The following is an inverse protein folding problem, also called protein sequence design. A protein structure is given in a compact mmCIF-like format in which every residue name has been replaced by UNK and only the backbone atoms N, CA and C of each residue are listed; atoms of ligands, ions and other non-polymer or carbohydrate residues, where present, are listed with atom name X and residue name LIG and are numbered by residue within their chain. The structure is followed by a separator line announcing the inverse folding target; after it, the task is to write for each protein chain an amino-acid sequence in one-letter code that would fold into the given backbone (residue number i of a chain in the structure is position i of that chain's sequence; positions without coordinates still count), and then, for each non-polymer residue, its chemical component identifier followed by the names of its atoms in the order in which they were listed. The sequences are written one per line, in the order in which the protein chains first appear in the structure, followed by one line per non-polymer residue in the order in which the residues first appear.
data_IF_790781081695
#
_entry.id   IF_790781081695
#
_cell.length_a   1.000
_cell.length_b   1.000
_cell.length_c   1.000
_cell.angle_alpha   90.00
_cell.angle_beta   90.00
_cell.angle_gamma   90.00
#
_symmetry.space_group_name_H-M   'P 1'
#
loop_
_entity.id
_entity.type
_entity.pdbx_description
1 polymer ?
#
# COMPACT_ATOMS: atom_id res chain seq x y z
N UNK A 1 -17.21 35.00 1.89
CA UNK A 1 -15.99 34.18 2.71
C UNK A 1 -15.78 33.10 1.61
N UNK A 2 -14.02 33.12 1.38
CA UNK A 2 -14.00 32.02 0.98
C UNK A 2 -13.59 31.03 1.60
N UNK A 3 -14.60 29.30 1.73
CA UNK A 3 -14.47 28.35 3.03
C UNK A 3 -13.29 28.05 2.44
N UNK A 4 -12.95 27.72 3.80
CA UNK A 4 -11.30 27.14 3.79
C UNK A 4 -11.07 25.19 3.66
N UNK A 5 -11.96 25.39 2.31
CA UNK A 5 -11.90 24.14 1.86
C UNK A 5 -10.59 23.34 1.36
N UNK A 6 -9.47 23.87 1.58
CA UNK A 6 -8.39 23.13 1.72
C UNK A 6 -7.54 22.19 2.47
N UNK A 7 -8.20 22.69 3.59
CA UNK A 7 -7.22 21.73 5.06
C UNK A 7 -8.38 20.40 5.01
N UNK A 8 -9.66 20.45 5.09
CA UNK A 8 -10.39 19.46 4.99
C UNK A 8 -10.22 18.28 3.55
N UNK A 9 -9.79 18.74 2.61
CA UNK A 9 -9.47 17.96 1.58
C UNK A 9 -8.21 17.15 1.98
N UNK A 10 -7.71 17.31 2.86
CA UNK A 10 -6.47 16.71 2.73
C UNK A 10 -6.18 15.99 3.63
N UNK A 11 -7.00 15.56 5.22
CA UNK A 11 -7.45 14.91 5.88
C UNK A 11 -8.33 13.65 5.35
N UNK A 12 -9.32 14.02 4.50
CA UNK A 12 -10.09 12.81 3.49
C UNK A 12 -9.19 12.23 2.73
N UNK A 13 -8.11 12.94 2.09
CA UNK A 13 -7.07 12.59 1.40
C UNK A 13 -6.54 11.75 1.84
N UNK A 14 -5.56 11.66 3.38
CA UNK A 14 -5.23 10.64 3.67
C UNK A 14 -6.13 9.43 4.57
N UNK A 15 -7.73 9.66 4.43
CA UNK A 15 -8.62 8.47 4.85
C UNK A 15 -8.73 7.90 3.33
N UNK A 16 -8.68 8.51 1.86
CA UNK A 16 -8.79 7.81 1.20
C UNK A 16 -7.63 6.41 1.02
N UNK A 17 -6.83 6.66 1.35
CA UNK A 17 -5.75 5.24 1.26
C UNK A 17 -6.44 4.08 2.53
N UNK A 18 -7.45 4.51 3.36
CA UNK A 18 -7.54 3.12 4.57
C UNK A 18 -9.28 3.31 4.28
N UNK A 19 -9.90 4.04 3.97
CA UNK A 19 -11.80 4.08 3.60
C UNK A 19 -12.14 2.63 2.70
N UNK A 20 -11.18 2.12 1.48
CA UNK A 20 -11.53 1.01 0.72
C UNK A 20 -11.11 -0.36 2.02
N UNK A 21 -10.89 -0.58 2.35
CA UNK A 21 -10.17 -1.28 3.52
C UNK A 21 -10.96 -1.43 4.64
N UNK A 22 -12.11 -0.59 5.13
CA UNK A 22 -13.26 -0.82 5.67
C UNK A 22 -14.16 -1.82 4.98
N UNK A 23 -14.60 -1.78 3.47
CA UNK A 23 -15.02 -1.89 2.51
C UNK A 23 -15.17 -3.56 2.13
N UNK A 24 -13.20 -3.77 1.87
CA UNK A 24 -12.69 -5.23 1.66
C UNK A 24 -11.92 -5.79 3.22
N UNK A 25 -12.70 -6.54 3.10
CA UNK A 25 -11.62 -7.35 4.18
C UNK A 25 -9.97 -7.61 3.52
N UNK A 26 -9.03 -7.49 4.48
CA UNK A 26 -7.94 -7.63 4.35
C UNK A 26 -7.84 -8.99 2.86
N UNK A 27 -7.71 -8.52 1.22
CA UNK A 27 -7.44 -9.88 0.66
C UNK A 27 -6.23 -10.36 1.16
N UNK A 28 -5.60 -11.80 1.13
CA UNK A 28 -4.52 -12.79 1.77
C UNK A 28 -5.13 -13.35 3.47
N UNK A 29 -5.67 -12.66 4.35
CA UNK A 29 -5.60 -13.80 5.39
C UNK A 29 -6.14 -15.17 5.20
N UNK A 30 -6.88 -15.40 4.82
CA UNK A 30 -6.81 -17.00 4.21
C UNK A 30 -5.62 -17.77 3.19
N UNK A 31 -5.19 -16.82 2.73
CA UNK A 31 -3.67 -17.64 1.66
C UNK A 31 -2.84 -17.45 2.78
N UNK A 32 -2.25 -16.50 3.93
CA UNK A 32 -1.05 -16.70 4.74
C UNK A 32 -1.46 -18.15 5.20
N UNK A 33 -1.91 -18.44 5.71
CA UNK A 33 -2.05 -20.12 6.51
C UNK A 33 -2.20 -21.12 5.42
N UNK A 34 -2.40 -21.25 3.90
CA UNK A 34 -1.84 -22.38 3.13
C UNK A 34 -0.49 -22.72 3.05
N UNK A 35 -0.10 -23.89 3.36
CA UNK A 35 0.50 -24.85 2.61
C UNK A 35 0.99 -25.06 1.08
N UNK A 36 2.06 -24.68 0.48
CA UNK A 36 2.16 -24.28 -0.67
C UNK A 36 3.11 -25.77 -1.25
N UNK A 37 2.93 -26.73 -2.32
CA UNK A 37 3.61 -27.98 -2.54
C UNK A 37 4.35 -27.63 -3.83
N UNK A 38 3.52 -26.84 -4.64
CA UNK A 38 3.86 -26.47 -6.21
C UNK A 38 3.76 -25.40 -6.28
N UNK A 39 4.78 -24.60 -7.39
CA UNK A 39 4.59 -23.71 -8.36
C UNK A 39 2.98 -23.45 -9.02
N UNK A 40 2.25 -24.17 -9.23
CA UNK A 40 0.68 -24.25 -9.58
C UNK A 40 -0.05 -23.95 -8.39
N UNK A 41 -0.32 -24.40 -6.83
CA UNK A 41 -0.63 -23.91 -5.81
C UNK A 41 -0.45 -22.15 -5.53
N UNK A 42 0.99 -22.21 -5.83
CA UNK A 42 1.24 -20.23 -5.54
C UNK A 42 0.56 -20.17 -6.50
N UNK A 43 0.37 -19.93 -7.71
CA UNK A 43 0.03 -19.08 -9.08
C UNK A 43 -1.93 -19.21 -8.57
N UNK A 44 -2.21 -20.49 -7.65
CA UNK A 44 -3.84 -20.08 -7.60
C UNK A 44 -3.75 -19.43 -6.75
N UNK A 45 -3.17 -19.15 -5.47
CA UNK A 45 -3.16 -18.06 -4.51
C UNK A 45 -3.13 -16.90 -4.73
N UNK A 46 -2.16 -16.44 -5.53
CA UNK A 46 -1.79 -15.60 -5.81
C UNK A 46 -3.12 -14.91 -6.70
N UNK A 47 -3.78 -15.69 -7.84
CA UNK A 47 -4.80 -15.95 -8.54
C UNK A 47 -6.05 -15.30 -7.59
N UNK A 48 -6.25 -15.90 -6.34
CA UNK A 48 -7.28 -15.71 -5.84
C UNK A 48 -7.15 -13.94 -4.92
N UNK A 49 -6.00 -13.47 -5.21
CA UNK A 49 -5.56 -12.43 -4.12
C UNK A 49 -5.43 -11.13 -5.53
N UNK A 50 -5.36 -11.22 -6.68
CA UNK A 50 -5.27 -10.61 -7.67
C UNK A 50 -7.00 -9.57 -7.82
N UNK A 51 -7.85 -10.27 -8.05
CA UNK A 51 -9.37 -9.64 -7.54
C UNK A 51 -9.63 -8.43 -7.07
N UNK A 52 -9.68 -8.98 -5.52
CA UNK A 52 -10.09 -8.23 -4.59
C UNK A 52 -8.57 -6.80 -4.14
N UNK A 53 -7.86 -7.34 -4.67
CA UNK A 53 -6.33 -6.34 -4.33
C UNK A 53 -6.92 -5.25 -5.63
N UNK A 54 -7.14 -5.44 -6.98
CA UNK A 54 -7.34 -4.66 -8.02
C UNK A 54 -8.58 -4.05 -7.80
N UNK A 55 -10.24 -4.51 -6.97
CA UNK A 55 -10.97 -3.79 -6.59
C UNK A 55 -10.36 -2.68 -5.83
N UNK A 56 -9.59 -3.08 -4.73
CA UNK A 56 -8.83 -2.19 -3.37
C UNK A 56 -8.51 -1.13 -4.32
N UNK A 57 -6.97 -1.61 -5.05
CA UNK A 57 -6.40 -0.37 -6.05
C UNK A 57 -7.49 0.63 -6.42
N UNK A 58 -8.44 0.04 -7.17
CA UNK A 58 -9.39 1.10 -7.82
C UNK A 58 -10.47 2.06 -7.20
N UNK A 59 -10.81 1.39 -5.71
CA UNK A 59 -11.46 2.18 -4.95
C UNK A 59 -10.64 3.45 -4.71
N UNK A 60 -9.15 3.08 -4.14
CA UNK A 60 -8.14 4.11 -3.49
C UNK A 60 -7.88 4.84 -4.83
N UNK A 61 -7.74 4.79 -5.83
CA UNK A 61 -7.69 5.89 -7.47
C UNK A 61 -9.17 6.12 -7.38
N UNK A 62 -9.79 5.94 -7.44
CA UNK A 62 -11.08 6.45 -7.18
C UNK A 62 -11.42 7.70 -6.23
N UNK A 63 -11.04 7.43 -5.12
CA UNK A 63 -11.67 8.44 -3.56
C UNK A 63 -10.45 9.69 -3.90
N UNK A 64 -8.89 9.31 -4.33
CA UNK A 64 -7.92 9.67 -4.62
C UNK A 64 -8.42 11.34 -5.55
N UNK A 65 -8.47 10.17 -6.89
CA UNK A 65 -9.28 10.92 -7.88
C UNK A 65 -10.27 12.02 -7.90
N UNK A 66 -10.78 12.23 -7.00
CA UNK A 66 -12.12 12.90 -6.79
C UNK A 66 -11.80 13.70 -5.74
N UNK A 67 -10.70 13.98 -5.25
CA UNK A 67 -10.40 14.48 -3.80
C UNK A 67 -9.25 15.55 -4.45
N UNK A 68 -8.48 15.13 -5.44
CA UNK A 68 -7.32 15.88 -6.07
C UNK A 68 -7.95 16.84 -7.69
N UNK A 69 -9.20 17.19 -7.31
CA UNK A 69 -10.18 17.60 -8.53
C UNK A 69 -9.16 18.95 -8.85
N UNK A 70 -8.62 19.53 -8.28
CA UNK A 70 -7.95 21.02 -8.72
C UNK A 70 -6.57 20.94 -9.51
N UNK A 71 -5.96 19.36 -9.62
CA UNK A 71 -5.22 19.32 -10.66
C UNK A 71 -5.03 18.05 -11.44
N UNK A 72 -6.51 18.05 -12.03
CA UNK A 72 -6.97 17.10 -12.74
C UNK A 72 -5.66 15.93 -13.75
N UNK A 73 -4.68 16.63 -14.06
CA UNK A 73 -3.02 15.86 -14.77
C UNK A 73 -2.62 15.19 -13.55
N UNK A 74 -2.16 15.88 -12.24
CA UNK A 74 -1.62 15.01 -11.45
C UNK A 74 -2.49 14.20 -10.56
N UNK A 75 -3.62 14.22 -9.80
CA UNK A 75 -4.84 13.68 -9.91
C UNK A 75 -4.75 12.07 -10.64
N UNK A 76 -4.81 12.24 -12.06
CA UNK A 76 -4.87 11.24 -13.15
C UNK A 76 -3.83 10.16 -12.98
N UNK A 77 -2.40 10.96 -12.89
CA UNK A 77 -1.39 10.19 -12.76
C UNK A 77 -1.40 9.29 -11.41
N UNK A 78 -1.26 9.82 -10.20
CA UNK A 78 -1.58 9.43 -8.90
C UNK A 78 -2.48 8.59 -8.48
N UNK A 79 -3.77 8.30 -9.01
CA UNK A 79 -4.87 7.62 -9.14
C UNK A 79 -4.51 6.74 -9.71
N UNK A 80 -3.76 6.19 -11.25
CA UNK A 80 -3.15 5.16 -11.81
C UNK A 80 -2.04 4.59 -10.84
N UNK A 81 -1.54 5.47 -10.64
CA UNK A 81 -0.06 5.28 -9.59
C UNK A 81 -0.69 4.23 -8.37
N UNK A 82 -1.50 4.55 -7.77
CA UNK A 82 -2.45 4.13 -6.46
C UNK A 82 -3.19 2.88 -6.98
N UNK A 83 -3.77 2.70 -8.33
CA UNK A 83 -4.10 1.55 -8.60
C UNK A 83 -3.42 0.29 -8.88
N UNK A 84 -2.45 0.76 -9.51
CA UNK A 84 -1.15 -0.03 -9.85
C UNK A 84 -0.97 -0.80 -8.34
N UNK A 85 -0.04 0.14 -7.65
CA UNK A 85 0.26 -0.08 -6.34
C UNK A 85 -0.52 -0.67 -5.24
N UNK A 86 -1.64 -0.52 -5.42
CA UNK A 86 -2.62 -1.00 -4.15
C UNK A 86 -3.25 -2.39 -5.03
N UNK A 87 -3.30 -2.60 -6.38
CA UNK A 87 -3.67 -3.45 -6.88
C UNK A 87 -2.63 -4.95 -6.74
N UNK A 88 -1.44 -5.01 -7.07
CA UNK A 88 -0.30 -5.51 -6.77
C UNK A 88 0.75 -5.59 -5.90
N UNK A 89 0.53 -4.91 -5.10
CA UNK A 89 1.64 -4.65 -3.57
C UNK A 89 1.40 -5.93 -3.34
N UNK A 90 0.45 -7.02 -2.93
CA UNK A 90 0.17 -7.87 -1.95
C UNK A 90 0.45 -9.42 -2.74
N UNK A 91 -0.35 -9.41 -3.70
CA UNK A 91 0.31 -10.20 -4.74
C UNK A 91 1.96 -10.38 -5.02
N UNK A 92 2.47 -9.19 -5.32
CA UNK A 92 4.05 -9.55 -5.67
C UNK A 92 4.52 -9.61 -4.36
N UNK A 93 4.22 -9.07 -3.33
CA UNK A 93 4.67 -8.87 -1.95
C UNK A 93 4.94 -10.91 -1.65
N UNK A 94 3.53 -11.72 -1.82
CA UNK A 94 4.19 -12.78 -1.71
C UNK A 94 4.65 -13.47 -2.94
N UNK A 95 4.57 -13.00 -4.00
CA UNK A 95 5.33 -13.64 -4.88
C UNK A 95 7.13 -13.76 -4.88
N UNK A 96 7.24 -12.41 -4.27
CA UNK A 96 8.34 -12.50 -4.14
C UNK A 96 9.07 -12.68 -2.69
N UNK A 97 8.31 -12.82 -1.46
CA UNK A 97 9.00 -13.18 -0.11
C UNK A 97 8.69 -14.69 -0.14
N UNK A 98 8.07 -15.41 -1.26
CA UNK A 98 7.84 -17.09 -1.29
C UNK A 98 9.46 -17.57 -2.62
N UNK A 99 9.91 -16.85 -3.31
CA UNK A 99 10.40 -16.53 -4.62
C UNK A 99 11.71 -17.11 -4.12
N UNK A 100 12.46 -16.67 -2.48
CA UNK A 100 13.31 -17.47 -2.11
C UNK A 100 13.47 -18.69 -1.56
N UNK A 101 12.18 -18.57 -1.38
CA UNK A 101 12.34 -20.38 -0.50
C UNK A 101 12.31 -21.24 -1.81
N UNK A 102 10.96 -20.91 -2.90
CA UNK A 102 10.83 -21.80 -4.06
C UNK A 102 12.61 -22.13 -4.83
N UNK A 103 13.12 -21.00 -5.12
CA UNK A 103 14.73 -20.97 -5.30
C UNK A 103 15.52 -21.81 -4.81
N UNK A 104 16.01 -22.20 -3.94
CA UNK A 104 16.31 -23.13 -2.47
C UNK A 104 16.00 -24.28 -2.32
N UNK A 105 14.87 -24.93 -3.04
CA UNK A 105 14.14 -25.95 -2.42
C UNK A 105 13.83 -26.80 -3.44
N UNK A 106 14.85 -27.75 -4.42
CA UNK A 106 14.67 -28.65 -5.86
C UNK A 106 13.06 -28.93 -5.97
N UNK A 107 12.90 -29.45 -4.82
CA UNK A 107 11.69 -30.53 -4.62
C UNK A 107 10.37 -30.45 -4.82
N UNK A 108 10.13 -29.29 -5.35
CA UNK A 108 8.84 -28.42 -5.09
C UNK A 108 8.40 -28.63 -6.25
N UNK A 109 9.06 -29.15 -7.54
CA UNK A 109 8.72 -29.80 -8.97
C UNK A 109 7.74 -30.77 -8.90
N UNK A 110 7.94 -31.76 -7.64
CA UNK A 110 7.52 -32.90 -7.58
C UNK A 110 6.49 -33.30 -6.66
N UNK A 111 6.17 -31.71 -6.04
CA UNK A 111 4.84 -32.30 -5.16
C UNK A 111 5.54 -32.76 -3.15
N UNK A 112 6.94 -33.12 -3.44
CA UNK A 112 7.48 -33.43 -2.41
C UNK A 112 7.61 -32.86 -0.80
N UNK A 113 7.45 -31.32 -0.65
CA UNK A 113 8.06 -30.23 0.26
C UNK A 113 7.14 -29.44 -0.05
N UNK A 114 6.83 -28.94 1.46
CA UNK A 114 5.56 -28.27 1.75
C UNK A 114 6.83 -26.90 2.18
N UNK A 115 6.46 -25.71 1.16
CA UNK A 115 6.40 -23.97 1.94
C UNK A 115 5.60 -23.47 2.70
N UNK A 116 5.61 -23.33 3.73
CA UNK A 116 4.70 -22.07 4.44
C UNK A 116 4.97 -20.99 4.00
N UNK A 117 4.01 -20.25 3.22
CA UNK A 117 4.21 -18.94 2.70
C UNK A 117 4.74 -18.30 4.19
N UNK A 118 5.78 -17.57 3.71
CA UNK A 118 6.74 -16.80 4.89
C UNK A 118 6.02 -15.69 5.24
N UNK A 119 6.70 -15.31 6.70
CA UNK A 119 5.48 -14.22 7.53
C UNK A 119 5.15 -12.98 6.89
N UNK A 120 3.74 -12.38 7.23
CA UNK A 120 3.59 -11.53 6.41
C UNK A 120 3.73 -10.12 6.80
N UNK A 121 4.77 -9.69 7.65
CA UNK A 121 5.32 -8.64 7.30
C UNK A 121 6.35 -8.43 6.20
N UNK A 122 7.19 -9.71 5.89
CA UNK A 122 8.12 -9.13 4.67
C UNK A 122 7.09 -8.78 3.57
N UNK A 123 6.27 -9.47 3.14
CA UNK A 123 4.95 -9.24 2.11
C UNK A 123 4.83 -8.07 1.89
N UNK A 124 3.79 -7.26 3.23
CA UNK A 124 3.40 -6.31 3.32
C UNK A 124 4.56 -5.03 3.33
N UNK A 125 5.82 -5.46 3.40
CA UNK A 125 6.73 -3.92 3.66
C UNK A 125 7.02 -3.94 2.31
N UNK A 126 7.43 -5.09 1.21
CA UNK A 126 7.41 -5.23 0.26
C UNK A 126 6.50 -4.83 -0.46
N UNK A 127 5.03 -4.81 -0.12
CA UNK A 127 4.25 -3.92 -0.67
C UNK A 127 3.97 -2.64 -0.87
N UNK A 128 4.05 -2.36 0.70
CA UNK A 128 4.51 -1.21 0.78
C UNK A 128 5.42 -0.05 -0.07
N UNK A 129 6.67 -1.08 -0.20
CA UNK A 129 7.71 -0.07 -0.89
C UNK A 129 7.34 -0.02 -2.37
N UNK A 130 6.08 -1.15 -2.89
CA UNK A 130 6.01 -1.39 -4.40
C UNK A 130 4.86 -0.28 -4.49
N UNK A 131 3.86 0.14 -3.93
CA UNK A 131 3.21 1.29 -3.55
C UNK A 131 3.91 2.83 -3.60
N UNK A 132 4.95 2.88 -2.71
CA UNK A 132 5.74 4.26 -2.18
C UNK A 132 6.69 4.47 -3.73
N UNK A 133 7.61 3.21 -4.50
CA UNK A 133 7.66 3.87 -5.65
C UNK A 133 7.18 3.79 -6.79
N UNK A 134 5.85 3.29 -6.97
CA UNK A 134 4.95 3.67 -7.95
C UNK A 134 4.15 5.00 -7.84
N UNK A 135 4.17 5.81 -6.71
CA UNK A 135 4.12 7.14 -6.64
C UNK A 135 4.74 8.14 -6.60
N UNK A 136 6.26 7.59 -6.22
CA UNK A 136 7.43 8.57 -6.80
C UNK A 136 7.76 9.14 -7.98
N UNK A 137 7.14 8.14 -8.94
CA UNK A 137 6.97 8.08 -10.52
C UNK A 137 6.09 9.54 -10.75
N UNK A 138 5.08 10.04 -9.51
CA UNK A 138 4.64 10.77 -9.72
C UNK A 138 4.72 12.12 -9.12
N UNK A 139 5.91 11.97 -8.06
CA UNK A 139 6.20 12.77 -7.07
C UNK A 139 7.35 13.86 -7.89
N UNK A 140 8.18 12.39 -8.80
CA UNK A 140 9.18 13.03 -9.00
C UNK A 140 9.18 14.28 -10.61
N UNK A 141 7.51 14.34 -11.46
CA UNK A 141 6.72 15.38 -11.87
C UNK A 141 6.91 16.60 -11.39
N UNK A 142 6.61 16.94 -10.22
CA UNK A 142 6.44 17.98 -9.62
C UNK A 142 7.02 18.97 -9.28
N UNK A 143 8.41 18.28 -9.23
CA UNK A 143 9.55 19.00 -8.96
C UNK A 143 10.97 18.47 -9.35
N UNK A 144 11.88 19.23 -9.47
CA UNK A 144 13.68 18.55 -10.19
C UNK A 144 14.73 18.96 -8.85
N UNK A 145 14.27 19.62 -7.58
CA UNK A 145 14.84 19.93 -6.34
C UNK A 145 15.61 18.74 -6.04
N UNK A 146 16.95 18.96 -5.52
CA UNK A 146 17.31 18.59 -4.82
C UNK A 146 16.96 17.54 -3.41
N UNK A 147 16.33 18.85 -2.62
CA UNK A 147 15.70 18.76 -1.31
C UNK A 147 13.79 17.77 -2.06
N UNK A 148 13.53 17.74 -3.25
CA UNK A 148 12.37 16.63 -3.57
C UNK A 148 12.85 15.81 -3.32
N UNK A 149 13.83 15.29 -3.55
CA UNK A 149 14.78 13.84 -3.66
C UNK A 149 14.47 13.27 -2.53
N UNK A 150 14.99 14.02 -0.89
CA UNK A 150 15.24 13.23 0.12
C UNK A 150 13.99 12.87 0.51
N UNK A 151 12.66 13.87 -0.06
CA UNK A 151 11.51 13.74 0.47
C UNK A 151 10.36 12.02 -0.32
N UNK A 152 10.87 12.11 -1.91
CA UNK A 152 10.71 10.97 -2.28
C UNK A 152 11.04 9.56 -1.46
N UNK A 153 12.43 9.72 -0.63
CA UNK A 153 12.82 8.74 0.21
C UNK A 153 12.07 8.27 1.15
N UNK A 154 11.74 9.69 2.03
CA UNK A 154 11.25 9.98 2.79
C UNK A 154 9.83 9.28 2.51
N UNK A 155 9.07 9.41 1.03
CA UNK A 155 8.05 8.65 1.17
C UNK A 155 8.04 7.33 1.00
N UNK A 156 9.02 6.81 0.49
CA UNK A 156 8.82 5.16 -0.02
C UNK A 156 8.80 4.43 1.76
N UNK A 157 10.41 5.15 2.52
CA UNK A 157 10.57 4.44 3.79
C UNK A 157 9.02 4.82 4.24
N UNK A 158 8.12 5.61 4.63
CA UNK A 158 7.13 5.86 5.15
C UNK A 158 6.21 4.57 4.69
N UNK A 159 5.98 4.53 3.65
CA UNK A 159 5.03 3.71 2.80
C UNK A 159 5.51 2.04 3.19
N UNK A 160 6.56 1.48 3.25
CA UNK A 160 7.38 0.66 3.81
C UNK A 160 6.72 0.59 5.34
N UNK A 161 7.15 1.37 5.89
CA UNK A 161 6.51 1.20 7.45
C UNK A 161 5.33 1.06 7.69
N UNK A 162 4.19 2.00 7.10
CA UNK A 162 2.91 2.04 7.35
C UNK A 162 2.39 0.66 7.15
N UNK A 163 2.83 0.03 5.42
CA UNK A 163 2.31 -1.42 5.61
C UNK A 163 2.93 -2.46 6.72
N UNK A 164 4.12 -2.18 6.95
CA UNK A 164 4.62 -3.48 8.25
C UNK A 164 4.40 -2.85 9.09
N UNK A 165 4.02 -1.65 9.82
CA UNK A 165 3.18 -1.42 10.83
C UNK A 165 1.86 -2.21 11.23
N UNK A 166 1.08 -1.73 9.91
CA UNK A 166 0.06 -1.85 9.93
C UNK A 166 -0.54 -3.91 10.41
N UNK A 167 0.46 -4.80 10.04
CA UNK A 167 0.68 -6.01 9.98
C UNK A 167 0.54 -6.44 11.80
N UNK A 168 1.84 -5.60 12.37
CA UNK A 168 2.18 -5.73 13.60
C UNK A 168 0.63 -5.21 14.50
N UNK A 169 0.33 -4.36 14.18
CA UNK A 169 -1.28 -3.68 14.68
C UNK A 169 -1.79 -5.01 14.63
N UNK A 170 -2.68 -5.59 13.47
CA UNK A 170 -3.12 -6.80 13.14
C UNK A 170 -3.02 -7.58 14.08
N UNK A 171 -2.13 -8.11 13.68
CA UNK A 171 -1.76 -9.68 14.73
C UNK A 171 -1.87 -8.89 16.12
N UNK A 172 -1.61 -8.42 17.06
CA UNK A 172 -2.35 -7.77 18.30
C UNK A 172 -3.62 -7.66 18.38
N UNK A 173 -4.11 -7.28 17.82
CA UNK A 173 -5.84 -7.03 17.18
C UNK A 173 -6.05 -8.55 17.23
N UNK A 174 -5.71 -9.34 16.46
CA UNK A 174 -6.31 -10.84 16.07
C UNK A 174 -6.23 -11.47 17.59
N UNK A 175 -5.19 -11.55 17.76
CA UNK A 175 -4.73 -12.10 19.51
C UNK A 175 -5.36 -11.60 20.70
N UNK A 176 -6.29 -10.30 20.71
CA UNK A 176 -7.25 -9.87 21.47
C UNK A 176 -8.34 -10.66 21.11
N UNK A 177 -8.66 -11.35 20.06
CA UNK A 177 -10.20 -12.03 19.76
C UNK A 177 -10.86 -10.80 19.00
N UNK A 178 -10.18 -10.23 18.44
CA UNK A 178 -11.27 -8.89 17.87
C UNK A 178 -11.48 -9.50 16.55
N UNK A 179 -12.72 -9.23 16.07
CA UNK A 179 -13.52 -9.95 14.87
C UNK A 179 -12.36 -9.54 13.28
N UNK A 180 -12.53 -10.36 12.54
CA UNK A 180 -11.32 -10.17 11.71
C UNK A 180 -11.62 -8.81 11.07
N UNK A 181 -13.04 -8.72 10.28
CA UNK A 181 -13.51 -7.66 9.73
C UNK A 181 -13.01 -6.17 10.27
N UNK A 182 -13.18 -6.06 11.85
CA UNK A 182 -12.67 -4.69 12.51
C UNK A 182 -11.15 -4.76 12.53
N UNK A 183 -10.54 -5.65 12.56
CA UNK A 183 -9.03 -5.97 12.65
C UNK A 183 -8.33 -5.14 11.21
N UNK A 184 -8.98 -5.59 10.24
CA UNK A 184 -9.01 -5.68 8.53
C UNK A 184 -9.40 -3.85 8.60
N UNK A 185 -10.38 -3.35 8.74
CA UNK A 185 -10.80 -1.68 9.30
C UNK A 185 -9.90 -1.02 9.63
N UNK A 186 -9.45 -1.45 10.84
CA UNK A 186 -8.28 -0.76 11.67
C UNK A 186 -6.92 -0.87 11.04
N UNK A 187 -6.34 -1.96 10.47
CA UNK A 187 -4.93 -1.73 9.67
C UNK A 187 -5.04 -0.89 8.76
N UNK A 188 -6.27 -0.97 7.58
CA UNK A 188 -6.55 0.25 6.54
C UNK A 188 -5.88 1.33 6.98
N UNK A 189 -7.10 1.91 7.47
CA UNK A 189 -7.30 3.00 8.25
C UNK A 189 -5.49 3.61 8.55
N UNK A 190 -4.96 2.68 9.42
CA UNK A 190 -3.56 2.77 10.16
C UNK A 190 -2.45 3.14 8.87
N UNK A 191 -2.74 2.51 8.12
CA UNK A 191 -1.57 2.27 6.99
C UNK A 191 -2.17 3.88 6.07
N UNK A 192 -3.47 4.37 6.16
CA UNK A 192 -3.94 6.09 5.55
C UNK A 192 -3.72 7.19 6.60
N UNK A 193 -3.99 6.70 7.95
CA UNK A 193 -3.28 7.95 8.56
C UNK A 193 -1.97 8.32 8.41
N UNK A 194 -1.21 7.24 8.11
CA UNK A 194 0.45 7.17 8.48
C UNK A 194 1.10 8.04 6.72
N UNK A 195 -0.08 7.35 6.03
CA UNK A 195 0.48 8.22 4.71
C UNK A 195 0.19 9.23 4.16
N UNK A 196 -1.04 9.77 4.81
CA UNK A 196 -1.84 10.83 4.33
C UNK A 196 -0.83 11.71 5.69
N UNK A 197 -0.35 11.62 6.58
CA UNK A 197 0.32 12.39 7.25
C UNK A 197 2.00 12.52 6.73
N UNK A 198 2.79 11.86 6.41
CA UNK A 198 3.65 12.26 5.82
C UNK A 198 3.30 12.82 4.50
N UNK A 199 2.39 13.20 3.55
CA UNK A 199 1.76 13.79 2.21
C UNK A 199 1.68 14.89 2.52
N UNK A 200 1.12 14.84 3.70
CA UNK A 200 1.17 17.10 4.40
C UNK A 200 2.71 17.16 4.65
N UNK A 201 3.04 16.39 5.26
CA UNK A 201 4.21 17.02 5.69
C UNK A 201 5.23 17.08 4.32
N UNK A 202 5.15 16.73 3.72
CA UNK A 202 6.13 16.65 2.35
C UNK A 202 5.53 18.11 1.74
N UNK A 203 3.90 18.23 1.08
CA UNK A 203 3.28 18.46 1.05
C UNK A 203 3.88 20.40 1.59
N UNK A 204 3.74 20.16 2.90
CA UNK A 204 4.23 21.49 3.53
C UNK A 204 5.71 22.22 3.42
N UNK A 205 6.70 20.92 3.18
CA UNK A 205 7.96 21.27 2.57
C UNK A 205 7.92 22.11 1.30
N UNK A 206 7.22 21.44 0.62
CA UNK A 206 7.75 21.82 -1.00
C UNK A 206 7.07 23.52 -0.85
N UNK A 207 5.56 23.37 -0.32
CA UNK A 207 5.19 24.93 -0.25
C UNK A 207 5.87 26.05 0.24
N UNK A 208 6.91 25.69 1.51
CA UNK A 208 7.43 26.56 2.47
C UNK A 208 8.71 27.21 1.37
N UNK A 209 9.21 26.20 0.61
CA UNK A 209 10.42 26.66 -0.06
C UNK A 209 10.07 27.43 -1.29
N UNK A 210 9.02 27.13 -1.91
CA UNK A 210 8.41 28.29 -3.11
C UNK A 210 8.25 29.76 -2.45
N UNK A 211 7.80 29.93 -1.30
CA UNK A 211 7.91 31.55 -0.50
C UNK A 211 9.17 31.63 -0.26
N UNK A 212 9.98 31.18 0.05
CA UNK A 212 11.39 31.64 0.32
C UNK A 212 12.00 31.68 -1.00
N UNK A 213 11.67 31.99 -2.54
CA UNK A 213 12.34 31.88 -3.67
C UNK A 213 11.92 32.79 -4.11
N UNK A 214 10.91 33.66 -3.53
CA UNK A 214 10.28 34.93 -4.22
C UNK A 214 10.49 35.93 -3.19
#
# INVERSE_FOLDING_TARGET
MKKNNRSNNIILWGLSFGLPWVIIIFPGIGAFQKSVTTWLGLWQIIGELILPCSILGILVAGIQYFLLEENRKIARLWGIASAIGYSLALPLGIALDTLIQFLLTPGLFSGGNTIMIPPVPIAMIIGGMIVGLSQVLVLSKLDSNKQVRTLRFLWVAVSMLSWGLSFWLWINLENLGIHLRIVSSLTGVFIGLFTGLAFLFIKRNINSNKLQAV
#
